data_IF_000458216987
#
_entry.id   IF_000458216987
#
_cell.length_a   1.000
_cell.length_b   1.000
_cell.length_c   1.000
_cell.angle_alpha   90.00
_cell.angle_beta   90.00
_cell.angle_gamma   90.00
#
_symmetry.space_group_name_H-M   'P 1'
#
loop_
_entity.id
_entity.type
_entity.pdbx_description
1 polymer ?
#
# COMPACT_ATOMS: atom_id res chain seq x y z
N UNK A 1 -22.61 9.64 -2.23
CA UNK A 1 -21.97 8.35 -1.53
C UNK A 1 -21.59 6.65 -2.07
N UNK A 2 -21.30 6.91 -3.19
CA UNK A 2 -20.84 5.59 -4.26
C UNK A 2 -19.82 5.87 -4.68
N UNK A 3 -18.30 6.36 -4.80
CA UNK A 3 -17.51 6.65 -5.68
C UNK A 3 -16.33 5.67 -4.94
N UNK A 4 -16.07 6.33 -3.68
CA UNK A 4 -15.12 6.16 -2.82
C UNK A 4 -14.69 4.81 -2.51
N UNK A 5 -16.60 4.06 -1.94
CA UNK A 5 -16.22 2.70 -1.32
C UNK A 5 -16.00 1.66 -2.38
N UNK A 6 -16.20 1.98 -3.78
CA UNK A 6 -15.98 1.30 -4.93
C UNK A 6 -14.97 1.07 -5.17
N UNK A 7 -14.02 2.60 -4.59
CA UNK A 7 -12.43 2.65 -5.22
C UNK A 7 -11.70 1.91 -4.13
N UNK A 8 -11.97 1.99 -3.15
CA UNK A 8 -11.43 1.05 -1.45
C UNK A 8 -11.31 -0.03 -2.13
N UNK A 9 -12.86 -0.76 -2.60
CA UNK A 9 -12.37 -2.01 -2.82
C UNK A 9 -12.25 -2.55 -4.20
N UNK A 10 -11.87 -1.85 -5.02
CA UNK A 10 -11.14 -1.87 -5.95
C UNK A 10 -9.67 -1.83 -5.48
N UNK A 11 -8.73 -1.01 -4.77
CA UNK A 11 -8.02 -1.28 -4.34
C UNK A 11 -7.22 -2.47 -3.23
N UNK A 12 -8.19 -3.00 -2.79
CA UNK A 12 -8.28 -3.97 -2.21
C UNK A 12 -8.58 -5.41 -2.81
N UNK A 13 -8.64 -5.63 -4.18
CA UNK A 13 -8.46 -6.50 -4.85
C UNK A 13 -7.55 -6.65 -5.47
N UNK A 14 -6.94 -5.35 -5.85
CA UNK A 14 -5.61 -4.97 -6.65
C UNK A 14 -4.38 -5.42 -5.26
N UNK A 15 -4.91 -4.80 -4.36
CA UNK A 15 -3.65 -5.45 -3.47
C UNK A 15 -3.55 -7.17 -3.32
N UNK A 16 -4.55 -7.50 -2.82
CA UNK A 16 -5.17 -9.26 -3.03
C UNK A 16 -4.24 -9.90 -4.10
N UNK A 17 -3.96 -9.36 -5.71
CA UNK A 17 -3.52 -9.77 -6.94
C UNK A 17 -2.71 -9.70 -6.74
N UNK A 18 -1.89 -9.12 -6.19
CA UNK A 18 -0.16 -8.56 -6.05
C UNK A 18 0.76 -9.55 -4.92
N UNK A 19 -0.10 -9.98 -4.00
CA UNK A 19 0.45 -10.50 -3.11
C UNK A 19 0.54 -11.88 -3.33
N UNK A 20 -0.70 -12.36 -3.86
CA UNK A 20 -0.69 -13.76 -5.06
C UNK A 20 0.23 -13.78 -5.64
N UNK A 21 0.56 -12.76 -6.70
CA UNK A 21 1.54 -12.78 -7.77
C UNK A 21 3.03 -12.45 -6.73
N UNK A 22 3.15 -12.02 -6.09
CA UNK A 22 4.65 -11.74 -4.56
C UNK A 22 5.06 -13.23 -4.53
N UNK A 23 3.85 -13.73 -3.55
CA UNK A 23 3.86 -15.32 -3.74
C UNK A 23 3.59 -16.68 -4.05
N UNK A 24 3.60 -16.39 -5.81
CA UNK A 24 3.70 -17.20 -6.41
C UNK A 24 4.73 -18.17 -6.47
N UNK A 25 4.67 -19.22 -6.80
CA UNK A 25 6.35 -20.26 -6.09
C UNK A 25 7.24 -20.27 -7.50
N UNK A 26 7.08 -19.54 -8.61
CA UNK A 26 7.97 -18.76 -9.43
C UNK A 26 8.02 -17.17 -9.72
N UNK A 27 7.64 -16.87 -8.65
CA UNK A 27 7.72 -15.00 -9.12
C UNK A 27 9.64 -14.91 -9.04
N UNK A 28 9.97 -14.17 -9.81
CA UNK A 28 11.18 -14.23 -9.83
C UNK A 28 11.56 -12.79 -8.20
N UNK A 29 12.75 -12.39 -8.00
CA UNK A 29 13.43 -10.95 -7.38
C UNK A 29 12.54 -9.77 -7.98
N UNK A 30 12.51 -9.53 -9.42
CA UNK A 30 12.13 -8.47 -10.03
C UNK A 30 10.26 -8.08 -9.72
N UNK A 31 9.53 -9.12 -9.98
CA UNK A 31 8.33 -9.60 -9.66
C UNK A 31 7.68 -9.13 -8.55
N UNK A 32 8.52 -9.74 -7.32
CA UNK A 32 8.58 -9.51 -6.21
C UNK A 32 8.67 -8.31 -5.42
N UNK A 33 9.69 -7.60 -6.41
CA UNK A 33 10.24 -5.96 -5.70
C UNK A 33 8.72 -5.32 -6.71
N UNK A 34 8.83 -5.31 -7.70
CA UNK A 34 7.42 -4.99 -8.53
C UNK A 34 6.03 -4.61 -7.62
N UNK A 35 5.70 -5.99 -7.26
CA UNK A 35 4.82 -6.35 -6.22
C UNK A 35 4.51 -5.40 -5.27
N UNK A 36 6.21 -5.83 -3.87
CA UNK A 36 6.17 -5.16 -2.95
C UNK A 36 5.71 -3.38 -3.38
N UNK A 37 6.31 -2.91 -4.12
CA UNK A 37 6.43 -1.18 -4.52
C UNK A 37 5.21 -0.63 -4.84
N UNK A 38 4.31 -1.70 -5.81
CA UNK A 38 2.33 -1.32 -5.81
C UNK A 38 1.78 -1.64 -4.61
N UNK A 39 2.16 -2.57 -4.04
CA UNK A 39 1.75 -2.88 -2.84
C UNK A 39 1.77 -1.35 -2.18
N UNK A 40 2.97 -1.40 -1.85
CA UNK A 40 3.04 0.31 -0.74
C UNK A 40 2.82 1.40 -1.36
N UNK A 41 2.84 1.74 -2.71
CA UNK A 41 1.50 2.74 -3.26
C UNK A 41 0.39 2.72 -2.78
N UNK A 42 -0.55 1.40 -3.13
CA UNK A 42 -1.84 1.18 -2.62
C UNK A 42 -2.03 1.16 -1.48
N UNK A 43 -1.06 1.00 -0.40
CA UNK A 43 -1.07 1.21 0.93
C UNK A 43 -1.29 2.60 1.84
N UNK A 44 -0.56 3.61 0.91
CA UNK A 44 -0.48 4.33 1.26
C UNK A 44 -1.55 5.83 0.63
N UNK A 45 -1.94 4.86 -0.67
CA UNK A 45 -3.32 5.94 -0.83
C UNK A 45 -4.25 5.47 -0.19
N UNK A 46 -4.52 3.72 0.28
CA UNK A 46 -5.33 3.84 1.10
C UNK A 46 -5.65 4.47 2.44
N UNK A 47 -4.50 4.13 2.71
CA UNK A 47 -4.24 5.27 4.20
C UNK A 47 -4.60 6.97 4.29
N UNK A 48 -3.69 7.30 3.07
CA UNK A 48 -4.48 9.19 2.81
C UNK A 48 -6.04 9.35 2.58
N UNK A 49 -6.54 8.23 1.75
CA UNK A 49 -8.37 8.27 1.88
C UNK A 49 -9.15 7.86 3.17
N UNK A 50 -8.25 6.66 3.57
CA UNK A 50 -9.30 6.18 5.07
C UNK A 50 -8.74 7.52 6.28
N UNK A 51 -7.60 8.43 6.19
CA UNK A 51 -7.38 9.91 6.72
C UNK A 51 -8.72 10.55 6.32
N UNK A 52 -8.42 11.04 5.43
CA UNK A 52 -9.51 11.60 4.50
C UNK A 52 -11.07 11.70 5.44
N UNK A 53 -11.51 10.69 5.22
CA UNK A 53 -13.02 10.04 5.27
C UNK A 53 -12.87 9.99 6.77
N UNK A 54 -12.15 9.95 7.62
CA UNK A 54 -12.24 10.01 9.22
C UNK A 54 -12.52 11.24 9.38
N UNK A 55 -11.02 12.10 8.91
CA UNK A 55 -11.48 13.66 9.34
C UNK A 55 -12.88 14.04 9.55
N UNK A 56 -13.81 13.64 8.43
CA UNK A 56 -14.63 14.27 7.93
C UNK A 56 -16.21 13.12 8.61
N UNK A 57 -16.12 12.45 9.53
CA UNK A 57 -16.60 11.62 10.38
C UNK A 57 -17.21 12.41 11.60
N UNK A 58 -18.22 12.60 11.88
CA UNK A 58 -19.01 13.42 13.06
C UNK A 58 -18.81 12.91 14.34
N UNK A 59 -17.94 11.53 14.68
CA UNK A 59 -17.63 10.89 15.38
C UNK A 59 -16.59 10.02 15.66
N UNK A 60 -15.07 10.84 15.40
CA UNK A 60 -14.30 10.12 15.35
C UNK A 60 -13.10 9.88 17.27
N UNK A 61 -12.80 8.60 17.30
CA UNK A 61 -12.35 8.51 18.55
C UNK A 61 -10.65 9.09 18.39
N UNK A 62 -10.04 9.69 19.39
CA UNK A 62 -8.17 10.08 18.81
C UNK A 62 -7.12 8.82 18.89
N UNK A 63 -8.02 7.88 19.14
CA UNK A 63 -7.45 6.40 19.21
C UNK A 63 -7.26 5.72 17.80
N UNK A 64 -8.15 5.64 16.82
CA UNK A 64 -8.96 5.60 15.30
C UNK A 64 -7.52 6.58 14.66
N UNK A 65 -8.06 7.98 14.64
CA UNK A 65 -6.76 8.75 14.23
C UNK A 65 -5.41 8.11 14.23
N UNK A 66 -4.85 7.86 15.55
CA UNK A 66 -3.86 7.62 16.13
C UNK A 66 -3.24 6.51 15.06
N UNK A 67 -3.98 5.65 15.25
CA UNK A 67 -3.82 4.21 14.46
C UNK A 67 -3.61 4.58 12.70
N UNK A 68 -4.62 5.37 12.07
CA UNK A 68 -5.07 5.27 11.05
C UNK A 68 -3.26 6.26 10.10
N UNK A 69 -2.88 7.42 11.44
CA UNK A 69 -1.44 8.15 10.96
C UNK A 69 -0.70 7.28 11.11
N UNK A 70 -0.60 6.20 12.15
CA UNK A 70 0.61 5.24 12.53
C UNK A 70 0.92 4.56 11.11
N UNK A 71 -0.06 3.86 10.92
CA UNK A 71 -0.09 3.21 9.71
C UNK A 71 0.29 3.67 8.57
N UNK A 72 -0.57 4.64 8.17
CA UNK A 72 -0.19 6.14 6.91
C UNK A 72 1.80 6.18 6.91
N UNK A 73 2.13 6.27 8.17
CA UNK A 73 3.96 6.93 8.03
C UNK A 73 4.83 5.79 7.98
N UNK A 74 4.28 4.12 8.65
CA UNK A 74 4.86 3.20 8.27
C UNK A 74 4.45 2.85 7.05
N UNK A 75 3.72 2.99 6.15
CA UNK A 75 3.63 2.23 4.52
C UNK A 75 4.42 3.56 4.05
N UNK A 76 4.61 4.87 4.31
CA UNK A 76 5.26 5.86 3.85
C UNK A 76 6.65 5.65 3.86
N UNK A 77 7.10 5.25 4.88
CA UNK A 77 8.81 5.22 5.55
C UNK A 77 8.35 3.47 4.24
N UNK A 78 8.36 2.66 4.39
CA UNK A 78 8.74 1.42 3.70
C UNK A 78 8.47 1.79 2.22
N UNK A 79 7.37 2.44 2.04
CA UNK A 79 7.43 2.91 0.58
C UNK A 79 9.35 3.57 -0.15
N UNK A 80 9.06 4.08 0.66
CA UNK A 80 10.88 4.99 0.56
C UNK A 80 11.97 4.33 0.46
N UNK A 81 11.72 3.44 1.47
CA UNK A 81 12.59 2.33 1.14
C UNK A 81 13.21 1.59 -0.33
N UNK A 82 11.80 1.18 0.00
CA UNK A 82 11.65 0.54 -1.78
C UNK A 82 12.17 1.16 -2.71
N UNK A 83 11.97 2.60 -3.01
CA UNK A 83 12.01 3.56 -3.60
C UNK A 83 13.90 3.92 -4.18
N UNK A 84 14.40 3.83 -2.51
CA UNK A 84 15.46 4.39 -2.35
C UNK A 84 16.95 2.84 -1.87
N UNK A 85 16.41 1.83 -2.97
CA UNK A 85 16.64 0.38 -2.84
C UNK A 85 16.21 -0.62 -3.86
N UNK A 86 16.49 -0.05 -5.10
CA UNK A 86 15.94 -0.86 -6.42
C UNK A 86 16.47 -2.18 -6.25
N UNK A 87 16.05 -3.26 -6.68
CA UNK A 87 16.74 -4.15 -7.07
C UNK A 87 18.11 -4.45 -7.71
N UNK A 88 19.23 -4.87 -7.18
CA UNK A 88 20.29 -4.69 -8.00
C UNK A 88 20.41 -5.39 -9.31
N UNK A 89 20.51 -4.48 -10.71
CA UNK A 89 20.35 -4.87 -12.01
C UNK A 89 21.14 -6.08 -11.91
N UNK A 90 20.75 -7.98 -12.58
CA UNK A 90 22.15 -8.59 -12.26
C UNK A 90 23.07 -8.13 -13.90
N UNK A 91 24.40 -7.68 -12.67
CA UNK A 91 26.01 -7.20 -13.54
C UNK A 91 25.89 -8.24 -14.85
N UNK A 92 25.61 -7.80 -16.07
CA UNK A 92 25.96 -8.60 -17.05
C UNK A 92 27.19 -8.97 -17.09
N UNK A 93 28.02 -10.19 -16.87
CA UNK A 93 29.12 -10.73 -17.24
C UNK A 93 29.06 -10.63 -19.16
#
# INVERSE_FOLDING_TARGET
>A
MSDEAARLAKIGREEYDLIRMHDAPDADEKTKYECDLSLARYQVLRGKLALEKVYNEEFVTPSKMRYLKTDLEFAEEYLRKLENTPPSSPVSE
#
